data_IF_172705246692
#
_entry.id   IF_172705246692
#
_cell.length_a   1.000
_cell.length_b   1.000
_cell.length_c   1.000
_cell.angle_alpha   90.00
_cell.angle_beta   90.00
_cell.angle_gamma   90.00
#
_symmetry.space_group_name_H-M   'P 1'
#
loop_
_entity.id
_entity.type
_entity.pdbx_description
1 polymer ?
#
# COMPACT_ATOMS: atom_id res chain seq x y z
N UNK A 1 -0.94 -4.08 19.73
CA UNK A 1 0.00 -4.68 18.87
C UNK A 1 -0.04 -6.50 18.68
N UNK A 2 -0.21 -7.32 19.56
CA UNK A 2 -0.80 -9.04 19.52
C UNK A 2 -1.92 -9.14 18.90
N UNK A 3 -2.95 -7.92 19.19
CA UNK A 3 -4.73 -8.16 18.62
C UNK A 3 -4.57 -7.77 17.20
N UNK A 4 -3.61 -7.12 16.81
CA UNK A 4 -3.76 -6.19 15.03
C UNK A 4 -2.99 -7.83 14.04
N UNK A 5 -1.80 -8.19 14.80
CA UNK A 5 -1.58 -9.20 13.93
C UNK A 5 -2.78 -10.78 14.24
N UNK A 6 -3.28 -10.85 15.40
CA UNK A 6 -4.24 -12.11 15.21
C UNK A 6 -5.08 -11.53 14.40
N UNK A 7 -5.77 -10.40 14.32
CA UNK A 7 -6.37 -10.21 12.77
C UNK A 7 -6.16 -10.31 11.66
N UNK A 8 -4.79 -9.34 11.69
CA UNK A 8 -4.02 -9.92 10.39
C UNK A 8 -4.00 -11.23 9.88
N UNK A 9 -3.71 -11.96 10.97
CA UNK A 9 -3.76 -13.65 10.68
C UNK A 9 -5.14 -14.48 10.73
N UNK A 10 -5.98 -14.41 10.95
CA UNK A 10 -7.11 -14.42 11.03
C UNK A 10 -7.82 -14.41 9.39
N UNK A 11 -7.48 -12.91 8.84
CA UNK A 11 -7.82 -12.61 7.77
C UNK A 11 -7.19 -13.31 6.67
N UNK A 12 -5.92 -13.89 6.80
CA UNK A 12 -5.39 -14.42 6.08
C UNK A 12 -5.57 -15.97 6.22
N UNK A 13 -5.61 -16.04 7.02
CA UNK A 13 -6.43 -17.74 7.20
C UNK A 13 -7.85 -17.60 6.14
N UNK A 14 -8.86 -17.04 6.76
CA UNK A 14 -9.84 -16.82 6.19
C UNK A 14 -10.08 -16.75 4.26
N UNK A 15 -8.64 -15.66 3.98
CA UNK A 15 -9.22 -15.45 3.04
C UNK A 15 -8.75 -17.05 1.84
N UNK A 16 -7.68 -17.69 2.40
CA UNK A 16 -6.76 -18.97 1.57
C UNK A 16 -8.08 -19.52 1.77
N UNK A 17 -9.03 -20.10 2.64
CA UNK A 17 -10.19 -20.95 2.69
C UNK A 17 -11.13 -20.66 1.59
N UNK A 18 -11.24 -18.93 1.85
CA UNK A 18 -12.60 -18.54 0.49
C UNK A 18 -11.98 -18.63 -1.11
N UNK A 19 -10.61 -19.09 -1.30
CA UNK A 19 -9.83 -18.96 -2.14
C UNK A 19 -10.25 -19.52 -3.34
N UNK A 20 -11.30 -20.71 -3.35
CA UNK A 20 -11.33 -21.31 -4.19
C UNK A 20 -12.94 -20.75 -4.92
N UNK A 21 -13.20 -20.22 -4.34
CA UNK A 21 -15.09 -20.34 -4.56
C UNK A 21 -14.67 -18.85 -5.92
N UNK A 22 -14.72 -18.57 -7.08
CA UNK A 22 -14.61 -18.04 -8.17
C UNK A 22 -15.84 -16.53 -8.09
N UNK A 23 -16.84 -16.79 -7.60
CA UNK A 23 -18.01 -16.17 -7.07
C UNK A 23 -17.75 -14.73 -6.04
N UNK A 24 -16.72 -15.47 -5.25
CA UNK A 24 -16.56 -14.49 -4.05
C UNK A 24 -15.23 -14.05 -4.78
N UNK A 25 -14.31 -14.27 -5.06
CA UNK A 25 -13.22 -13.28 -5.85
C UNK A 25 -13.97 -12.19 -6.31
N UNK A 26 -14.74 -12.31 -7.24
CA UNK A 26 -15.48 -10.72 -8.12
C UNK A 26 -16.07 -9.89 -7.59
N UNK A 27 -16.81 -10.70 -6.30
CA UNK A 27 -17.37 -10.13 -5.34
C UNK A 27 -16.47 -8.59 -4.38
N UNK A 28 -15.62 -9.64 -3.88
CA UNK A 28 -14.33 -9.24 -2.84
C UNK A 28 -13.68 -8.11 -3.46
N UNK A 29 -13.04 -8.24 -5.22
CA UNK A 29 -12.53 -7.60 -6.02
C UNK A 29 -13.48 -6.04 -5.98
N UNK A 30 -14.84 -6.09 -6.27
CA UNK A 30 -15.77 -4.84 -6.22
C UNK A 30 -15.52 -4.24 -5.18
N UNK A 31 -16.10 -5.07 -4.10
CA UNK A 31 -16.20 -4.63 -2.59
C UNK A 31 -14.56 -3.59 -2.19
N UNK A 32 -13.40 -4.85 -2.13
CA UNK A 32 -12.33 -3.99 -1.74
C UNK A 32 -12.25 -2.24 -2.77
N UNK A 33 -12.28 -2.69 -4.16
CA UNK A 33 -12.60 -1.10 -4.81
C UNK A 33 -13.44 -0.28 -4.88
N UNK A 34 -14.63 -0.17 -4.07
CA UNK A 34 -15.29 0.56 -3.32
C UNK A 34 -15.10 0.49 -1.71
N UNK A 35 -14.61 0.15 -1.25
CA UNK A 35 -13.83 0.37 0.01
C UNK A 35 -12.78 1.18 0.28
N UNK A 36 -11.63 1.19 -1.02
CA UNK A 36 -10.62 2.12 -1.37
C UNK A 36 -11.54 3.81 -1.35
N UNK A 37 -12.15 3.55 -2.54
CA UNK A 37 -12.67 4.91 -3.02
C UNK A 37 -13.63 5.63 -1.31
N UNK A 38 -13.88 5.10 -0.80
CA UNK A 38 -14.26 5.32 0.95
C UNK A 38 -13.66 6.01 1.61
N UNK A 39 -12.59 4.88 1.79
CA UNK A 39 -11.66 5.37 2.60
C UNK A 39 -10.77 6.54 2.22
N UNK A 40 -10.42 6.51 1.04
CA UNK A 40 -9.49 8.09 0.28
C UNK A 40 -10.75 8.93 0.03
N UNK A 41 -11.86 8.73 0.09
CA UNK A 41 -13.47 9.98 0.67
C UNK A 41 -13.03 10.30 2.06
N UNK A 42 -12.79 9.40 2.98
CA UNK A 42 -13.11 9.51 4.33
C UNK A 42 -11.32 10.14 4.96
N UNK A 43 -10.78 9.83 4.45
CA UNK A 43 -8.77 10.47 4.71
C UNK A 43 -9.48 11.96 3.65
N UNK A 44 -9.64 12.38 2.71
CA UNK A 44 -9.33 13.35 2.22
C UNK A 44 -10.72 14.42 3.14
N UNK A 45 -11.81 14.12 3.62
CA UNK A 45 -12.36 15.00 4.59
C UNK A 45 -11.67 15.04 6.24
N UNK A 46 -11.14 13.63 6.71
CA UNK A 46 -10.20 14.24 7.82
C UNK A 46 -9.21 14.85 7.29
N UNK A 47 -8.35 14.97 6.19
CA UNK A 47 -7.27 15.69 6.02
C UNK A 47 -7.85 17.45 6.04
N UNK A 48 -8.57 17.37 4.86
CA UNK A 48 -9.55 18.55 4.35
C UNK A 48 -10.16 19.59 5.93
N UNK A 49 -10.21 18.41 6.63
CA UNK A 49 -11.32 19.38 8.44
C UNK A 49 -10.13 19.42 9.04
N UNK A 50 -9.13 19.12 9.24
CA UNK A 50 -7.66 19.07 10.35
C UNK A 50 -7.10 21.20 9.70
N UNK A 51 -7.88 21.87 10.52
CA UNK A 51 -7.16 23.34 10.33
C UNK A 51 -5.28 23.20 10.61
N UNK A 52 -4.87 22.34 11.10
CA UNK A 52 -3.65 22.40 11.23
C UNK A 52 -2.58 21.44 10.32
N UNK A 53 -3.15 20.72 9.45
CA UNK A 53 -3.13 20.17 8.38
C UNK A 53 -2.82 21.08 7.26
N UNK A 54 -4.42 21.41 6.83
CA UNK A 54 -4.84 22.69 6.31
C UNK A 54 -3.73 24.01 6.22
N UNK A 55 -3.24 24.55 7.48
CA UNK A 55 -2.70 25.88 7.61
C UNK A 55 -1.31 25.39 7.02
N UNK A 56 -0.60 24.52 7.88
CA UNK A 56 0.95 23.52 6.82
C UNK A 56 0.67 23.22 5.93
N UNK A 57 -0.21 22.68 4.77
CA UNK A 57 -0.31 22.09 3.56
C UNK A 57 1.61 22.35 2.95
N UNK A 58 1.61 23.39 2.99
CA UNK A 58 2.77 23.63 2.12
C UNK A 58 4.32 23.48 2.12
N UNK A 59 4.41 23.69 4.10
CA UNK A 59 5.40 23.02 4.54
C UNK A 59 5.29 21.58 4.59
N UNK A 60 4.36 20.88 4.83
CA UNK A 60 4.05 19.41 4.76
C UNK A 60 4.01 18.59 3.56
N UNK A 61 3.67 19.71 2.14
CA UNK A 61 3.37 19.21 1.46
C UNK A 61 4.99 19.09 0.77
N UNK A 62 6.32 20.03 0.52
CA UNK A 62 7.60 19.81 0.57
C UNK A 62 7.67 18.65 1.12
N UNK A 63 7.82 17.97 2.56
CA UNK A 63 8.08 17.40 3.43
C UNK A 63 7.87 15.85 2.75
N UNK A 64 6.57 15.85 2.42
CA UNK A 64 6.29 14.49 1.42
C UNK A 64 6.44 14.44 0.40
N UNK A 65 6.86 15.49 -0.70
CA UNK A 65 7.56 14.79 -1.70
C UNK A 65 8.89 14.57 -1.51
N UNK A 66 9.27 15.33 -0.74
CA UNK A 66 10.79 15.17 -0.68
C UNK A 66 11.17 13.99 -0.30
N UNK A 67 10.70 13.36 0.84
CA UNK A 67 10.57 11.81 1.30
C UNK A 67 9.86 10.88 0.61
N UNK A 68 8.78 11.21 -0.30
CA UNK A 68 8.07 10.30 -1.65
C UNK A 68 9.11 9.77 -2.75
N UNK A 69 9.77 11.36 -3.19
CA UNK A 69 11.18 10.93 -4.43
C UNK A 69 12.28 10.47 -3.52
N UNK A 70 12.45 10.57 -2.66
CA UNK A 70 14.03 9.80 -1.85
C UNK A 70 13.24 7.93 -1.65
N UNK A 71 12.07 8.15 -1.11
CA UNK A 71 11.92 6.71 -1.24
C UNK A 71 11.39 5.77 -2.48
N UNK A 72 11.17 6.24 -3.22
CA UNK A 72 10.45 5.87 -4.75
C UNK A 72 12.23 5.95 -5.31
N UNK A 73 13.37 6.70 -5.48
CA UNK A 73 14.41 6.56 -5.95
C UNK A 73 15.55 5.73 -5.55
N UNK A 74 15.19 5.44 -3.73
CA UNK A 74 15.36 4.25 -3.05
C UNK A 74 15.56 2.78 -3.26
N UNK A 75 14.15 2.53 -3.85
CA UNK A 75 13.70 1.41 -3.85
C UNK A 75 13.03 1.21 -5.22
N UNK A 76 13.97 1.78 -6.28
CA UNK A 76 13.82 1.10 -7.55
C UNK A 76 15.65 0.94 -7.40
N UNK A 77 16.55 2.05 -7.12
CA UNK A 77 17.82 1.40 -7.11
C UNK A 77 18.27 0.46 -6.78
N UNK A 78 17.72 -0.10 -5.25
CA UNK A 78 17.29 -1.09 -4.65
C UNK A 78 17.29 -2.30 -5.54
N UNK A 79 15.97 -2.29 -5.78
CA UNK A 79 15.68 -3.10 -7.12
C UNK A 79 16.21 -3.42 -7.99
N UNK A 80 16.90 -2.58 -8.38
CA UNK A 80 17.71 -2.57 -9.52
C UNK A 80 19.12 -3.20 -9.38
N UNK A 81 19.63 -3.10 -8.07
CA UNK A 81 20.80 -3.88 -7.42
C UNK A 81 20.24 -5.38 -7.34
N UNK A 82 19.48 -5.60 -6.60
CA UNK A 82 19.09 -6.81 -6.30
C UNK A 82 18.91 -7.50 -7.79
N UNK A 83 17.92 -6.92 -9.21
CA UNK A 83 17.89 -7.88 -10.07
C UNK A 83 19.34 -7.71 -10.76
N UNK A 84 20.33 -7.00 -10.68
CA UNK A 84 21.64 -6.97 -11.41
C UNK A 84 22.26 -8.24 -10.70
N UNK A 85 22.33 -8.46 -9.43
CA UNK A 85 22.61 -9.48 -8.17
C UNK A 85 22.37 -10.08 -8.12
N UNK A 86 20.99 -10.88 -8.36
CA UNK A 86 20.31 -12.11 -8.53
C UNK A 86 19.90 -12.46 -10.29
N UNK A 87 19.74 -11.55 -10.74
CA UNK A 87 19.45 -12.54 -12.44
C UNK A 87 20.15 -12.62 -13.06
N UNK A 88 21.58 -11.34 -12.90
CA UNK A 88 22.39 -10.93 -14.07
C UNK A 88 24.11 -12.23 -14.08
N UNK A 89 23.56 -13.18 -13.43
CA UNK A 89 24.34 -14.62 -13.40
C UNK A 89 24.00 -15.39 -14.00
N UNK A 90 22.89 -15.33 -14.62
CA UNK A 90 21.92 -16.55 -14.66
C UNK A 90 21.96 -16.49 -16.66
N UNK A 91 21.85 -15.23 -16.98
CA UNK A 91 22.03 -15.33 -18.55
C UNK A 91 23.24 -15.77 -19.31
N UNK A 92 24.37 -16.22 -19.10
CA UNK A 92 25.61 -17.00 -19.37
C UNK A 92 25.21 -18.42 -19.51
N UNK A 93 24.16 -19.10 -19.57
CA UNK A 93 24.19 -20.36 -19.75
C UNK A 93 23.09 -20.74 -20.70
#
# INVERSE_FOLDING_TARGET
MLSVIVIVSVGMILGFILREKTKVFVINEKLVMYAIYLLLLFLGISVGSNEKIMSNLDMIGIKVITITVGAVTGSIIFSWILFNYMFRGKDEK
#
